data_IF_432920382967
#
_entry.id   IF_432920382967
#
_cell.length_a   1.000
_cell.length_b   1.000
_cell.length_c   1.000
_cell.angle_alpha   90.00
_cell.angle_beta   90.00
_cell.angle_gamma   90.00
#
_symmetry.space_group_name_H-M   'P 1'
#
loop_
_entity.id
_entity.type
_entity.pdbx_description
1 polymer ?
#
# COMPACT_ATOMS: atom_id res chain seq x y z
N UNK A 1 -7.77 2.38 -15.79
CA UNK A 1 -6.88 1.45 -16.26
C UNK A 1 -6.01 2.86 -16.19
N UNK A 2 -5.10 2.89 -15.52
CA UNK A 2 -3.46 3.31 -15.93
C UNK A 2 -2.67 2.58 -17.34
N UNK A 3 -2.91 2.52 -17.96
CA UNK A 3 -2.62 1.72 -18.93
C UNK A 3 -1.62 2.97 -19.47
N UNK A 4 0.08 2.34 -19.63
CA UNK A 4 1.19 3.00 -20.31
C UNK A 4 0.90 3.31 -21.86
N UNK A 5 0.98 4.36 -22.44
CA UNK A 5 0.70 5.10 -23.58
C UNK A 5 1.96 5.07 -24.01
N UNK A 6 1.92 4.97 -25.61
CA UNK A 6 3.01 4.82 -26.33
C UNK A 6 3.53 5.98 -26.61
N UNK A 7 4.50 6.47 -27.00
CA UNK A 7 4.72 8.16 -27.73
C UNK A 7 4.64 7.81 -28.94
N UNK A 8 4.08 9.46 -29.29
CA UNK A 8 3.66 9.59 -30.57
C UNK A 8 4.57 10.64 -31.02
N UNK A 9 4.32 10.97 -32.42
CA UNK A 9 4.95 12.75 -32.89
C UNK A 9 4.76 14.03 -31.90
N UNK A 10 3.73 14.00 -31.75
CA UNK A 10 3.94 15.35 -30.53
C UNK A 10 4.09 15.06 -29.07
N UNK A 11 4.25 13.64 -28.76
CA UNK A 11 4.55 13.62 -27.57
C UNK A 11 6.03 12.52 -27.20
N UNK A 12 7.02 12.96 -27.61
CA UNK A 12 8.18 11.89 -28.15
C UNK A 12 8.67 11.67 -26.37
N UNK A 13 9.62 10.80 -26.68
CA UNK A 13 10.23 9.89 -25.58
C UNK A 13 11.24 10.95 -24.85
N UNK A 14 10.65 11.28 -23.93
CA UNK A 14 11.89 12.13 -22.96
C UNK A 14 12.99 11.69 -22.86
N UNK A 15 13.84 10.29 -22.96
CA UNK A 15 14.94 9.69 -22.68
C UNK A 15 15.78 9.56 -24.04
N UNK A 16 14.88 9.42 -25.16
CA UNK A 16 15.26 9.46 -26.58
C UNK A 16 15.23 9.71 -27.73
N UNK A 17 14.31 11.14 -27.52
CA UNK A 17 13.51 11.80 -28.47
C UNK A 17 13.01 11.50 -29.71
N UNK A 18 12.80 10.04 -29.34
CA UNK A 18 12.13 9.36 -30.34
C UNK A 18 10.06 9.56 -30.45
N UNK A 19 9.58 9.29 -31.61
CA UNK A 19 7.82 9.63 -31.24
C UNK A 19 7.36 8.06 -31.57
N UNK A 20 8.67 6.87 -31.23
CA UNK A 20 8.06 5.24 -30.93
C UNK A 20 8.76 4.77 -30.79
N UNK A 21 7.68 3.90 -30.26
CA UNK A 21 8.33 2.12 -29.50
C UNK A 21 8.27 2.52 -27.92
N UNK A 22 8.43 3.91 -27.26
CA UNK A 22 8.79 4.21 -26.08
C UNK A 22 7.05 4.11 -26.02
N UNK A 23 7.31 3.72 -24.11
CA UNK A 23 5.61 3.70 -23.10
C UNK A 23 6.45 5.07 -22.27
N UNK A 24 5.17 5.46 -22.20
CA UNK A 24 5.11 6.87 -20.99
C UNK A 24 4.10 6.38 -19.99
N UNK A 25 4.14 6.37 -18.76
CA UNK A 25 3.25 6.13 -17.76
C UNK A 25 2.83 7.30 -17.68
N UNK A 26 1.26 7.16 -17.19
CA UNK A 26 0.21 8.29 -17.18
C UNK A 26 0.01 9.16 -16.87
N UNK A 27 0.80 9.38 -15.37
CA UNK A 27 1.34 10.42 -14.73
C UNK A 27 2.86 11.43 -15.23
N UNK A 28 3.25 10.39 -16.32
CA UNK A 28 4.48 10.76 -16.91
C UNK A 28 6.06 10.78 -15.98
N UNK A 29 5.27 10.03 -14.09
CA UNK A 29 6.55 9.37 -13.73
C UNK A 29 7.61 8.85 -14.00
N UNK A 30 7.45 8.07 -15.53
CA UNK A 30 8.23 7.09 -15.76
C UNK A 30 8.59 6.90 -17.43
N UNK A 31 9.21 6.43 -18.15
CA UNK A 31 9.49 5.99 -18.99
C UNK A 31 9.77 4.42 -19.55
N UNK A 32 9.50 3.73 -20.17
CA UNK A 32 10.39 2.48 -20.59
C UNK A 32 10.49 2.62 -21.93
N UNK A 33 12.01 2.81 -21.83
CA UNK A 33 12.72 3.15 -23.51
C UNK A 33 13.27 1.80 -23.75
N UNK A 34 13.33 1.21 -25.43
CA UNK A 34 13.91 0.23 -25.65
C UNK A 34 15.45 0.35 -26.13
N UNK A 35 16.09 1.38 -26.32
CA UNK A 35 16.66 1.83 -27.15
C UNK A 35 17.99 2.75 -25.94
N UNK A 36 17.76 3.54 -24.67
CA UNK A 36 18.77 3.53 -24.34
C UNK A 36 18.47 3.07 -22.52
N UNK A 37 19.90 2.58 -22.21
CA UNK A 37 19.67 1.54 -20.93
C UNK A 37 20.91 2.88 -19.73
N UNK A 38 21.69 3.78 -20.20
CA UNK A 38 22.09 4.86 -19.66
C UNK A 38 20.95 5.76 -18.80
N UNK A 39 21.34 5.75 -17.29
CA UNK A 39 20.62 6.18 -16.74
C UNK A 39 19.07 5.61 -16.29
N UNK A 40 19.18 4.21 -16.56
CA UNK A 40 17.39 3.68 -16.46
C UNK A 40 17.92 2.93 -14.86
N UNK A 41 16.33 2.87 -14.35
CA UNK A 41 16.84 2.11 -12.78
C UNK A 41 16.81 0.33 -13.19
N UNK A 42 15.96 -0.11 -14.19
CA UNK A 42 16.36 -1.54 -14.23
C UNK A 42 15.70 -1.77 -15.68
N UNK A 43 15.95 -3.19 -16.51
CA UNK A 43 15.49 -3.34 -17.94
C UNK A 43 14.31 -4.37 -17.18
N UNK A 44 13.18 -4.08 -18.36
CA UNK A 44 11.81 -4.95 -18.18
C UNK A 44 11.81 -5.95 -18.90
N UNK A 45 11.69 -7.33 -19.09
CA UNK A 45 11.88 -7.84 -19.86
C UNK A 45 10.51 -8.05 -21.28
N UNK A 46 11.26 -7.83 -22.71
CA UNK A 46 10.23 -7.88 -23.18
C UNK A 46 9.57 -6.35 -23.93
N UNK A 47 10.39 -5.38 -23.16
CA UNK A 47 9.03 -3.63 -22.95
C UNK A 47 11.12 -3.21 -23.18
N UNK A 48 12.16 -3.25 -22.73
CA UNK A 48 13.10 -2.79 -22.30
C UNK A 48 13.45 -1.60 -20.97
N UNK A 49 14.30 -0.44 -20.95
CA UNK A 49 15.36 0.09 -19.98
C UNK A 49 14.12 0.76 -19.41
N UNK A 50 13.58 0.94 -17.77
CA UNK A 50 13.23 1.83 -17.14
C UNK A 50 13.59 3.07 -16.93
N UNK A 51 13.08 4.24 -17.23
CA UNK A 51 13.89 5.68 -16.46
C UNK A 51 12.62 5.99 -15.61
N UNK A 52 13.03 6.23 -14.32
CA UNK A 52 12.21 6.99 -13.78
C UNK A 52 12.79 8.40 -13.66
N UNK A 53 12.02 9.42 -14.10
CA UNK A 53 12.03 10.69 -14.59
C UNK A 53 11.48 11.94 -13.19
N UNK A 54 12.38 12.63 -12.54
CA UNK A 54 12.78 13.28 -11.88
C UNK A 54 11.64 14.53 -12.12
N UNK A 55 10.75 15.15 -11.16
CA UNK A 55 9.54 15.76 -11.18
C UNK A 55 10.16 17.23 -11.72
N UNK A 56 11.51 17.77 -11.92
CA UNK A 56 12.26 18.51 -11.54
C UNK A 56 12.46 19.07 -13.75
N UNK A 57 12.15 18.10 -15.22
CA UNK A 57 12.59 17.93 -15.49
C UNK A 57 11.44 19.16 -16.56
N UNK A 58 12.18 20.03 -17.41
CA UNK A 58 10.88 21.80 -17.75
C UNK A 58 9.86 21.28 -18.26
N UNK A 59 9.61 20.31 -19.45
CA UNK A 59 8.98 19.79 -20.19
C UNK A 59 7.45 19.21 -19.50
N UNK A 60 7.81 19.00 -18.41
CA UNK A 60 6.47 18.47 -17.48
C UNK A 60 5.52 19.56 -17.33
N UNK A 61 6.01 20.88 -17.62
CA UNK A 61 5.14 21.85 -17.14
C UNK A 61 4.17 22.89 -18.00
N UNK A 62 4.30 22.15 -19.38
CA UNK A 62 3.90 23.28 -20.58
C UNK A 62 2.76 22.42 -21.61
N UNK A 63 1.82 21.20 -20.88
CA UNK A 63 1.15 20.67 -21.68
C UNK A 63 0.07 19.22 -20.90
N UNK A 64 0.29 19.67 -19.67
CA UNK A 64 -0.64 19.03 -18.89
C UNK A 64 -1.68 19.54 -17.84
N UNK A 65 -2.98 19.80 -18.27
CA UNK A 65 -4.24 19.69 -17.96
C UNK A 65 -5.11 18.98 -17.60
N UNK A 66 -5.20 18.21 -16.79
CA UNK A 66 -5.58 16.96 -16.09
C UNK A 66 -7.65 17.80 -16.10
N UNK A 67 -8.28 16.80 -16.73
CA UNK A 67 -9.27 17.30 -17.27
C UNK A 67 -10.19 16.56 -16.16
N UNK A 68 -10.64 17.44 -15.01
CA UNK A 68 -10.52 16.81 -13.34
C UNK A 68 -9.29 17.28 -12.71
N UNK A 69 -9.23 18.20 -11.94
CA UNK A 69 -8.16 18.59 -11.30
C UNK A 69 -7.52 17.44 -10.30
N UNK A 70 -6.59 17.03 -10.72
CA UNK A 70 -5.88 16.34 -9.20
C UNK A 70 -5.03 17.10 -8.36
N UNK A 71 -5.99 17.20 -7.21
CA UNK A 71 -6.07 18.19 -6.23
C UNK A 71 -4.79 17.49 -5.63
N UNK A 72 -3.77 18.19 -5.48
CA UNK A 72 -2.57 17.35 -4.82
C UNK A 72 -3.15 16.96 -3.49
N UNK A 73 -2.69 15.76 -2.92
CA UNK A 73 -2.91 14.90 -1.50
C UNK A 73 -3.03 16.38 -0.67
N UNK A 74 -3.59 16.34 0.37
CA UNK A 74 -2.72 17.05 1.39
C UNK A 74 -1.67 16.45 1.94
N UNK A 75 -0.57 17.48 2.45
CA UNK A 75 0.55 16.49 3.20
C UNK A 75 0.36 15.99 4.44
N UNK A 76 -0.90 16.89 5.39
CA UNK A 76 -1.13 16.29 6.74
C UNK A 76 -2.53 17.57 6.69
N UNK A 77 -3.49 16.58 7.34
CA UNK A 77 -4.78 17.09 7.71
C UNK A 77 -4.71 17.67 8.93
N UNK A 78 -4.38 18.82 10.05
CA UNK A 78 -4.04 18.78 11.24
C UNK A 78 -5.49 18.89 11.86
N UNK A 79 -6.75 18.87 11.91
CA UNK A 79 -7.68 19.25 11.85
C UNK A 79 -8.05 17.81 12.30
N UNK A 80 -8.39 16.64 11.40
CA UNK A 80 -8.19 15.07 11.60
C UNK A 80 -7.30 14.62 11.95
N UNK A 81 -5.62 14.85 12.18
CA UNK A 81 -4.50 14.31 13.29
C UNK A 81 -5.34 14.66 14.72
N UNK A 82 -5.56 15.71 15.41
CA UNK A 82 -5.89 16.41 16.29
C UNK A 82 -7.19 15.38 17.09
N UNK A 83 -8.31 15.06 16.30
CA UNK A 83 -9.17 13.99 16.50
C UNK A 83 -8.99 12.74 16.59
N UNK A 84 -7.83 12.72 15.56
CA UNK A 84 -7.97 10.88 15.91
C UNK A 84 -6.77 10.49 16.75
N UNK A 85 -5.93 11.68 17.52
CA UNK A 85 -5.27 11.40 18.78
C UNK A 85 -5.92 11.63 19.85
N UNK A 86 -7.21 12.11 19.87
CA UNK A 86 -8.37 11.91 21.31
C UNK A 86 -8.85 11.07 21.04
N UNK A 87 -9.34 10.13 20.07
CA UNK A 87 -9.90 9.15 20.02
C UNK A 87 -9.03 7.87 20.27
N UNK A 88 -7.84 8.23 19.67
CA UNK A 88 -6.88 7.04 20.08
C UNK A 88 -6.24 6.75 21.73
N UNK A 89 -6.62 7.94 22.39
CA UNK A 89 -5.78 8.12 23.60
C UNK A 89 -7.26 7.69 24.63
N UNK A 90 -8.40 7.95 23.95
CA UNK A 90 -9.62 7.27 24.63
C UNK A 90 -9.95 5.97 24.37
N UNK A 91 -9.49 5.15 23.39
CA UNK A 91 -9.56 3.77 23.53
C UNK A 91 -9.02 3.20 24.55
N UNK A 92 -9.55 2.61 25.07
CA UNK A 92 -9.16 1.75 26.16
C UNK A 92 -9.11 0.21 25.92
N UNK A 93 -8.05 -0.51 26.78
CA UNK A 93 -8.10 -1.80 26.51
C UNK A 93 -9.85 -2.99 26.10
N UNK A 94 -10.72 -2.48 27.07
CA UNK A 94 -11.69 -3.34 26.55
C UNK A 94 -12.31 -3.15 25.14
N UNK A 95 -12.30 -1.97 24.87
CA UNK A 95 -12.40 -1.75 23.27
C UNK A 95 -11.37 -2.08 21.89
N UNK A 96 -9.81 -2.40 22.80
CA UNK A 96 -8.64 -3.56 21.77
C UNK A 96 -9.01 -4.57 21.85
N UNK A 97 -9.34 -5.56 22.96
CA UNK A 97 -10.05 -6.76 22.78
C UNK A 97 -11.10 -6.68 22.36
N UNK A 98 -12.43 -6.02 22.30
CA UNK A 98 -13.44 -6.25 21.73
C UNK A 98 -13.14 -6.46 19.89
N UNK A 99 -12.93 -5.56 19.71
CA UNK A 99 -12.07 -5.58 18.07
C UNK A 99 -11.11 -6.83 17.80
N UNK A 100 -9.96 -6.85 18.28
CA UNK A 100 -9.55 -8.15 18.34
C UNK A 100 -9.88 -9.56 17.96
N UNK A 101 -10.99 -9.75 19.14
CA UNK A 101 -11.85 -10.42 19.02
C UNK A 101 -13.16 -10.75 18.15
N UNK A 102 -13.25 -9.76 17.54
CA UNK A 102 -14.47 -9.28 15.96
C UNK A 102 -13.78 -9.83 14.68
N UNK A 103 -12.26 -9.37 14.98
CA UNK A 103 -11.58 -9.63 13.64
C UNK A 103 -10.79 -11.11 13.76
N UNK A 104 -10.62 -11.67 14.85
CA UNK A 104 -9.68 -12.80 15.25
C UNK A 104 -8.43 -11.75 14.92
N UNK A 105 -7.99 -10.85 15.13
CA UNK A 105 -6.76 -10.44 15.15
C UNK A 105 -6.18 -10.11 16.12
N UNK A 106 -4.62 -9.93 16.63
CA UNK A 106 -4.13 -9.49 17.92
C UNK A 106 -3.82 -8.04 18.26
N UNK A 107 -4.26 -8.41 19.25
CA UNK A 107 -4.44 -6.54 20.25
C UNK A 107 -3.43 -6.18 19.81
N UNK A 108 -1.83 -6.50 19.66
CA UNK A 108 -0.83 -5.45 19.15
C UNK A 108 -1.25 -5.35 17.10
N UNK A 109 -1.62 -5.94 16.91
CA UNK A 109 -1.68 -5.56 15.85
C UNK A 109 -2.58 -4.41 14.90
N UNK A 110 -3.67 -4.50 15.99
CA UNK A 110 -4.36 -3.35 16.33
C UNK A 110 -3.64 -2.02 17.04
N UNK A 111 -2.76 -2.14 17.86
CA UNK A 111 -2.22 -1.10 18.68
C UNK A 111 -1.21 -0.41 17.73
N UNK A 112 -0.41 -1.55 16.66
CA UNK A 112 0.44 -0.59 15.69
C UNK A 112 -0.03 0.24 14.59
N UNK A 113 -1.57 -0.15 14.64
CA UNK A 113 -2.27 0.64 13.82
C UNK A 113 -3.19 1.62 14.09
N UNK A 114 -2.80 2.05 15.19
CA UNK A 114 -2.98 3.38 15.98
C UNK A 114 -4.81 3.39 16.25
N UNK A 115 -5.47 1.92 16.42
CA UNK A 115 -6.44 2.29 16.37
C UNK A 115 -7.10 3.04 17.83
N UNK A 116 -8.22 3.74 17.00
CA UNK A 116 -9.05 4.90 18.35
C UNK A 116 -10.39 4.41 18.66
N UNK A 117 -11.37 4.99 19.23
CA UNK A 117 -12.58 4.76 19.26
C UNK A 117 -13.39 6.29 19.77
N UNK A 118 -14.57 6.48 18.81
CA UNK A 118 -15.19 7.49 18.74
C UNK A 118 -16.69 7.31 19.51
N UNK A 119 -16.53 7.49 20.49
CA UNK A 119 -17.73 7.63 21.13
C UNK A 119 -19.21 7.82 20.94
N UNK A 120 -19.06 9.23 20.05
CA UNK A 120 -20.17 9.63 19.34
C UNK A 120 -21.33 8.66 18.28
N UNK A 121 -20.18 8.28 17.50
CA UNK A 121 -20.96 7.16 16.56
C UNK A 121 -20.17 5.63 16.99
N UNK A 122 -20.14 5.20 18.46
CA UNK A 122 -19.77 4.42 18.21
C UNK A 122 -18.68 2.99 17.09
N UNK A 123 -17.75 3.61 17.19
CA UNK A 123 -16.80 2.92 15.94
C UNK A 123 -15.57 2.85 16.77
N UNK A 124 -14.61 2.13 16.12
CA UNK A 124 -13.29 1.90 15.77
C UNK A 124 -12.56 2.70 15.16
N UNK A 125 -11.49 3.30 15.12
CA UNK A 125 -10.83 4.78 14.01
C UNK A 125 -9.98 4.25 13.84
N UNK A 126 -9.68 3.93 12.30
CA UNK A 126 -8.34 3.82 11.64
C UNK A 126 -7.73 4.53 11.02
N UNK A 127 -7.17 5.54 11.25
CA UNK A 127 -5.98 6.42 10.51
C UNK A 127 -5.58 6.14 9.58
N UNK A 128 -5.97 6.99 8.53
CA UNK A 128 -5.06 7.06 7.44
C UNK A 128 -3.53 8.29 6.18
N UNK A 129 -3.23 7.58 6.11
CA UNK A 129 -2.00 8.39 6.19
C UNK A 129 -1.41 8.39 4.96
N UNK A 130 -0.44 9.01 4.33
CA UNK A 130 0.05 9.68 3.15
C UNK A 130 1.56 8.71 3.51
N UNK A 131 2.32 9.46 4.12
CA UNK A 131 3.11 8.94 4.88
C UNK A 131 3.02 7.91 6.64
N UNK A 132 3.98 7.90 7.04
CA UNK A 132 4.28 7.81 8.13
C UNK A 132 3.97 8.91 9.22
N UNK A 133 3.19 9.25 9.75
CA UNK A 133 2.72 10.70 10.68
C UNK A 133 1.94 11.50 9.69
N UNK A 134 1.95 11.49 8.47
CA UNK A 134 0.87 12.03 7.90
C UNK A 134 -0.68 11.83 7.65
N UNK A 135 -1.18 12.62 8.44
CA UNK A 135 -2.84 11.66 8.36
C UNK A 135 -3.44 12.47 7.32
N UNK A 136 -4.26 12.15 6.16
CA UNK A 136 -5.22 12.73 5.44
C UNK A 136 -6.25 11.93 5.59
N UNK A 137 -6.49 11.31 6.44
CA UNK A 137 -8.16 10.73 6.63
C UNK A 137 -8.11 9.89 7.44
N UNK A 138 -9.47 10.00 7.99
CA UNK A 138 -9.92 8.48 9.03
C UNK A 138 -10.95 7.65 8.73
N UNK A 139 -10.75 6.14 8.93
CA UNK A 139 -12.01 5.05 8.15
C UNK A 139 -12.55 5.12 9.49
N UNK A 140 -14.14 4.86 10.18
CA UNK A 140 -14.71 4.69 10.92
C UNK A 140 -15.43 3.08 10.84
N UNK A 141 -15.05 2.00 11.46
CA UNK A 141 -15.94 0.80 11.59
C UNK A 141 -17.00 0.78 12.52
N UNK A 142 -18.14 1.20 12.59
CA UNK A 142 -19.11 0.89 13.27
C UNK A 142 -19.40 -0.31 14.17
N UNK A 143 -19.89 -0.81 15.24
CA UNK A 143 -20.60 -1.72 15.80
C UNK A 143 -21.16 -2.24 15.21
N UNK A 144 -21.94 -1.75 14.47
CA UNK A 144 -22.81 -2.03 13.29
C UNK A 144 -23.47 -1.25 12.02
N UNK A 145 -23.39 -2.08 10.96
CA UNK A 145 -23.33 -1.15 9.66
C UNK A 145 -22.20 -1.32 8.80
N UNK A 146 -22.13 -0.51 7.94
CA UNK A 146 -20.97 -0.22 6.96
C UNK A 146 -19.99 0.74 7.33
N UNK A 147 -18.27 0.47 6.78
CA UNK A 147 -17.51 1.18 7.34
C UNK A 147 -17.85 2.73 6.77
N UNK A 148 -16.99 3.51 7.23
CA UNK A 148 -17.84 5.25 6.40
C UNK A 148 -16.52 6.16 6.80
N UNK A 149 -16.09 6.85 6.11
CA UNK A 149 -14.48 7.54 6.35
C UNK A 149 -15.68 9.38 7.23
N UNK A 150 -14.83 9.40 8.26
CA UNK A 150 -14.94 11.12 8.48
C UNK A 150 -15.08 12.21 7.04
N UNK A 151 -15.67 13.55 7.60
CA UNK A 151 -16.25 13.94 6.52
C UNK A 151 -14.85 14.58 6.31
N UNK A 152 -13.96 14.98 5.59
CA UNK A 152 -13.03 15.75 4.70
C UNK A 152 -11.60 14.69 4.74
N UNK A 153 -12.20 13.54 5.06
CA UNK A 153 -10.89 12.22 4.61
C UNK A 153 -10.95 12.75 3.33
N UNK A 154 -9.20 12.45 3.31
CA UNK A 154 -8.71 11.76 1.84
C UNK A 154 -8.27 10.11 1.53
N UNK A 155 -8.56 9.32 1.04
CA UNK A 155 -7.73 7.99 0.77
C UNK A 155 -6.35 7.85 1.29
N UNK A 156 -6.08 7.82 2.13
CA UNK A 156 -4.89 7.31 2.78
C UNK A 156 -4.58 5.92 2.65
N UNK A 157 -3.34 5.54 2.73
CA UNK A 157 -3.07 4.37 4.13
C UNK A 157 -3.43 3.88 5.31
N UNK A 158 -3.32 2.25 5.43
CA UNK A 158 -3.17 1.95 6.79
C UNK A 158 -1.75 1.46 6.80
N UNK A 159 -1.13 2.99 7.85
CA UNK A 159 0.16 2.60 7.73
C UNK A 159 0.60 1.90 9.37
N UNK A 160 1.37 0.78 9.37
CA UNK A 160 1.73 0.22 10.82
C UNK A 160 3.07 1.50 11.57
N UNK A 161 3.10 1.67 13.14
CA UNK A 161 4.16 2.71 13.43
C UNK A 161 5.42 1.91 13.43
N UNK A 162 5.77 0.82 13.01
CA UNK A 162 6.97 -0.44 13.03
C UNK A 162 6.97 -0.45 11.16
N UNK A 163 6.61 0.16 10.37
CA UNK A 163 7.10 -0.47 9.38
C UNK A 163 8.72 -0.07 8.84
N UNK A 164 8.81 -0.79 8.63
CA UNK A 164 10.91 -0.75 8.33
C UNK A 164 10.86 0.17 6.63
N UNK A 165 12.15 0.70 7.19
CA UNK A 165 12.41 1.44 5.90
C UNK A 165 12.61 0.77 4.49
N UNK A 166 12.66 -0.71 4.72
CA UNK A 166 13.47 -1.84 3.88
C UNK A 166 13.01 -3.00 4.08
N UNK A 167 13.57 -3.65 3.03
CA UNK A 167 12.75 -5.13 3.33
C UNK A 167 11.51 -5.43 2.36
N UNK A 168 10.82 -6.83 2.73
CA UNK A 168 9.57 -7.61 1.93
C UNK A 168 8.26 -6.76 2.99
N UNK A 169 7.39 -5.94 1.91
CA UNK A 169 6.07 -5.62 2.46
C UNK A 169 4.96 -6.23 1.70
N UNK A 170 3.80 -6.39 2.75
CA UNK A 170 2.46 -6.57 2.00
C UNK A 170 1.44 -5.91 2.15
N UNK A 171 0.78 -5.59 0.77
CA UNK A 171 -0.03 -4.54 0.48
C UNK A 171 -1.28 -5.45 0.12
N UNK A 172 -2.50 -5.18 1.23
CA UNK A 172 -3.44 -5.61 1.41
C UNK A 172 -4.29 -4.46 1.07
N UNK A 173 -5.91 -4.96 1.19
CA UNK A 173 -7.45 -4.52 1.40
C UNK A 173 -7.73 -4.46 2.57
N UNK A 174 -8.13 -2.96 3.08
CA UNK A 174 -8.90 -2.55 4.10
C UNK A 174 -7.96 -3.22 5.85
N UNK A 175 -8.17 -2.21 6.72
CA UNK A 175 -7.81 -2.30 7.56
C UNK A 175 -7.78 -3.36 8.62
N UNK A 176 -9.09 -4.84 8.51
CA UNK A 176 -8.64 -5.77 8.59
C UNK A 176 -7.91 -7.10 8.77
N UNK A 177 -7.32 -6.77 7.35
CA UNK A 177 -6.22 -7.72 6.21
C UNK A 177 -5.18 -7.09 6.33
N UNK A 178 -4.98 -5.91 6.92
CA UNK A 178 -3.32 -5.78 7.46
C UNK A 178 -3.80 -6.07 8.90
N UNK A 179 -4.27 -5.83 9.76
CA UNK A 179 -4.32 -6.16 11.22
C UNK A 179 -3.85 -7.69 11.12
N UNK A 180 -4.24 -8.84 10.40
CA UNK A 180 -4.41 -9.92 9.79
C UNK A 180 -2.95 -10.46 9.48
N UNK A 181 -2.34 -9.74 8.69
CA UNK A 181 -0.96 -9.81 8.04
C UNK A 181 0.01 -9.10 9.26
N UNK A 182 -0.26 -8.32 10.34
CA UNK A 182 0.33 -7.80 11.21
C UNK A 182 0.39 -9.02 12.26
N UNK A 183 -0.77 -9.04 12.44
CA UNK A 183 -0.98 -10.72 13.55
C UNK A 183 -0.05 -11.54 13.01
N UNK A 184 0.05 -12.46 12.33
CA UNK A 184 0.66 -13.15 11.55
C UNK A 184 2.81 -12.72 11.54
N UNK A 185 3.05 -11.62 11.97
CA UNK A 185 4.44 -11.02 12.40
C UNK A 185 5.20 -10.70 11.20
N UNK A 186 4.13 -10.41 10.39
CA UNK A 186 4.46 -9.84 8.42
C UNK A 186 4.36 -8.05 8.92
N UNK A 187 5.25 -7.42 7.53
CA UNK A 187 5.04 -6.25 7.33
C UNK A 187 4.20 -5.81 6.39
N UNK A 188 2.93 -5.39 7.31
CA UNK A 188 1.83 -4.84 6.29
C UNK A 188 1.31 -3.53 6.31
N UNK A 189 0.83 -2.87 5.22
CA UNK A 189 0.06 -1.61 4.57
C UNK A 189 -1.16 -2.19 4.21
N UNK A 190 -2.30 -1.59 4.39
CA UNK A 190 -3.58 -1.44 3.92
C UNK A 190 -3.76 -0.33 2.49
N UNK A 191 -4.62 -0.52 1.51
CA UNK A 191 -4.99 0.55 0.80
C UNK A 191 -6.79 0.73 1.52
N UNK A 192 -6.90 1.69 1.38
CA UNK A 192 -8.52 1.31 1.96
C UNK A 192 -9.56 0.95 0.92
N UNK A 193 -9.37 0.81 -0.27
CA UNK A 193 -9.73 -0.28 -1.70
C UNK A 193 -9.18 -0.25 -2.54
N UNK A 194 -9.50 -1.64 -3.27
CA UNK A 194 -9.00 -2.39 -4.25
C UNK A 194 -8.01 -1.25 -5.62
N UNK A 195 -9.28 -0.13 -5.52
CA UNK A 195 -9.11 0.86 -6.39
C UNK A 195 -8.35 2.19 -6.10
N UNK A 196 -7.95 2.30 -5.04
CA UNK A 196 -7.20 3.81 -4.26
C UNK A 196 -5.89 3.49 -3.76
N UNK A 197 -5.46 4.35 -3.57
CA UNK A 197 -3.78 4.86 -2.64
C UNK A 197 -2.59 4.05 -4.00
N UNK A 198 -2.70 3.97 -4.75
CA UNK A 198 -1.31 3.19 -5.63
C UNK A 198 -0.31 4.08 -6.16
N UNK A 199 -0.33 5.50 -5.80
CA UNK A 199 0.30 6.23 -5.79
C UNK A 199 0.97 6.47 -4.34
N UNK A 200 0.21 6.44 -3.67
CA UNK A 200 0.86 6.54 -2.14
C UNK A 200 2.24 4.86 -1.71
N UNK A 201 1.34 4.19 -2.22
CA UNK A 201 1.87 2.92 -1.91
C UNK A 201 3.21 2.87 -2.77
N UNK A 202 3.31 3.46 -3.69
CA UNK A 202 4.35 3.57 -4.80
C UNK A 202 5.73 4.59 -4.28
N UNK A 203 4.81 5.51 -3.06
CA UNK A 203 5.37 6.63 -3.06
C UNK A 203 6.53 6.10 -2.19
N UNK A 204 5.38 5.56 -0.92
CA UNK A 204 5.89 5.05 0.47
C UNK A 204 7.09 3.71 0.51
N UNK A 205 6.65 2.62 -0.59
CA UNK A 205 7.28 1.73 -0.55
C UNK A 205 8.28 1.76 -2.02
N UNK A 206 9.02 2.56 -2.43
CA UNK A 206 10.13 2.91 -3.70
C UNK A 206 11.19 1.68 -3.08
N UNK A 207 11.60 1.59 -2.19
CA UNK A 207 12.61 1.02 -1.59
C UNK A 207 12.52 -0.44 -1.07
N UNK A 208 11.31 -0.95 -1.38
CA UNK A 208 11.05 -2.24 -0.86
C UNK A 208 10.28 -3.59 -2.03
N UNK A 209 10.71 -4.71 -1.42
CA UNK A 209 10.03 -6.21 -2.38
C UNK A 209 8.62 -5.63 -2.13
N UNK A 210 7.85 -5.99 -2.67
CA UNK A 210 6.05 -5.68 -2.40
C UNK A 210 5.54 -7.10 -2.35
N UNK A 211 4.88 -7.69 -2.19
CA UNK A 211 3.89 -8.82 -1.93
C UNK A 211 1.96 -8.29 -1.98
N UNK A 212 1.59 -8.20 -3.03
CA UNK A 212 0.33 -7.61 -3.48
C UNK A 212 -0.69 -8.61 -3.11
N UNK A 213 -1.08 -8.45 -1.53
CA UNK A 213 -2.39 -9.65 -1.14
C UNK A 213 -3.62 -9.34 -1.89
N UNK A 214 -4.13 -10.26 -3.18
CA UNK A 214 -5.30 -9.78 -3.43
C UNK A 214 -6.49 -10.80 -2.98
N UNK A 215 -7.63 -10.32 -3.08
CA UNK A 215 -8.70 -10.80 -2.51
C UNK A 215 -9.26 -11.70 -3.83
N UNK A 216 -9.59 -12.58 -3.37
CA UNK A 216 -10.11 -13.66 -4.48
C UNK A 216 -11.69 -13.36 -5.11
N UNK A 217 -12.04 -12.59 -5.01
CA UNK A 217 -13.13 -11.44 -5.84
C UNK A 217 -12.58 -10.89 -7.10
N UNK A 218 -13.27 -10.96 -8.50
CA UNK A 218 -12.90 -10.27 -9.46
C UNK A 218 -12.74 -9.32 -9.12
N UNK A 219 -13.26 -8.10 -8.83
CA UNK A 219 -12.74 -6.62 -8.46
C UNK A 219 -11.29 -6.92 -7.46
N UNK A 220 -11.47 -7.56 -6.27
CA UNK A 220 -10.03 -7.25 -5.58
C UNK A 220 -8.91 -7.65 -6.51
N UNK A 221 -9.33 -8.97 -6.92
CA UNK A 221 -7.59 -9.41 -8.02
C UNK A 221 -7.12 -8.65 -9.18
N UNK A 222 -8.44 -7.70 -9.87
CA UNK A 222 -8.15 -6.83 -11.06
C UNK A 222 -7.58 -5.47 -10.05
N UNK A 223 -7.69 -4.73 -9.15
CA UNK A 223 -7.48 -4.03 -7.97
C UNK A 223 -5.98 -4.63 -7.80
N UNK A 224 -5.72 -5.51 -7.44
CA UNK A 224 -4.15 -6.06 -7.21
C UNK A 224 -3.81 -6.59 -8.32
N UNK A 225 -3.79 -6.89 -9.29
CA UNK A 225 -2.95 -6.72 -10.90
C UNK A 225 -2.88 -5.17 -10.93
N UNK A 226 -3.95 -4.31 -10.88
CA UNK A 226 -3.49 -2.96 -11.52
C UNK A 226 -2.24 -2.27 -10.88
N UNK A 227 -2.47 -2.54 -9.33
CA UNK A 227 -1.67 -2.49 -8.64
C UNK A 227 0.23 -3.04 -8.75
N UNK A 228 -0.22 -4.48 -8.69
CA UNK A 228 1.26 -4.72 -9.43
C UNK A 228 2.23 -4.34 -10.77
N UNK A 229 1.49 -4.16 -11.93
CA UNK A 229 1.52 -3.30 -12.94
C UNK A 229 2.17 -1.72 -12.08
N UNK A 230 1.22 -0.76 -11.39
CA UNK A 230 1.84 0.22 -10.74
C UNK A 230 3.47 0.30 -10.33
N UNK A 231 3.68 -0.76 -9.27
CA UNK A 231 4.58 -1.08 -8.93
C UNK A 231 5.97 -1.40 -9.63
N UNK A 232 5.76 -2.45 -10.46
CA UNK A 232 6.92 -3.12 -11.49
C UNK A 232 7.86 -2.06 -11.55
N UNK A 233 7.37 -0.44 -11.36
CA UNK A 233 8.59 0.53 -11.95
C UNK A 233 8.21 1.58 -10.77
N UNK A 234 7.82 1.61 -9.89
CA UNK A 234 7.89 1.70 -8.27
C UNK A 234 8.73 1.12 -7.21
N UNK A 235 8.21 -0.16 -7.19
CA UNK A 235 8.92 -0.82 -6.03
C UNK A 235 10.32 -1.42 -6.77
N UNK A 236 11.19 -2.11 -5.41
CA UNK A 236 12.49 -2.45 -5.44
C UNK A 236 12.01 -3.96 -6.63
N UNK A 237 11.33 -4.55 -6.04
CA UNK A 237 10.53 -6.00 -6.48
C UNK A 237 9.15 -5.83 -6.24
N UNK A 238 8.29 -6.29 -6.77
CA UNK A 238 6.95 -6.53 -6.87
C UNK A 238 6.32 -8.61 -7.07
N UNK A 239 5.68 -8.69 -6.14
CA UNK A 239 5.02 -9.71 -6.90
C UNK A 239 3.78 -10.06 -5.99
N UNK A 240 2.29 -10.78 -6.51
CA UNK A 240 1.02 -10.92 -5.84
C UNK A 240 0.74 -12.70 -5.40
N UNK A 241 0.28 -12.30 -3.95
CA UNK A 241 -0.15 -13.52 -3.47
C UNK A 241 -1.52 -13.73 -3.50
N UNK A 242 -2.18 -14.63 -3.17
CA UNK A 242 -3.80 -14.79 -2.90
C UNK A 242 -3.54 -15.91 -1.90
N UNK A 243 -4.56 -16.01 -1.01
CA UNK A 243 -5.07 -16.82 -0.34
C UNK A 243 -5.42 -18.13 -0.71
N UNK A 244 -5.18 -19.29 0.10
CA UNK A 244 -6.02 -20.67 -0.61
C UNK A 244 -7.51 -20.43 -1.01
N UNK A 245 -7.88 -21.31 -1.88
CA UNK A 245 -9.34 -21.40 -2.48
C UNK A 245 -10.34 -21.04 -1.85
N UNK A 246 -10.63 -21.66 -0.65
CA UNK A 246 -11.30 -21.40 0.45
C UNK A 246 -11.58 -20.51 1.14
N UNK A 247 -10.74 -19.64 0.99
CA UNK A 247 -10.56 -18.54 1.97
C UNK A 247 -10.75 -17.31 1.02
N UNK A 248 -11.72 -16.06 1.50
CA UNK A 248 -11.57 -14.91 0.71
C UNK A 248 -10.86 -13.68 0.26
N UNK A 249 -10.11 -13.80 1.74
CA UNK A 249 -9.16 -12.63 1.97
C UNK A 249 -8.19 -12.97 3.07
N UNK A 250 -6.82 -12.21 3.44
CA UNK A 250 -5.80 -12.77 4.23
C UNK A 250 -6.75 -12.57 5.97
N UNK A 251 -7.34 -12.39 6.40
CA UNK A 251 -8.22 -12.17 7.60
C UNK A 251 -8.93 -13.28 7.80
N UNK A 252 -9.83 -14.14 6.43
CA UNK A 252 -10.45 -14.94 6.20
C UNK A 252 -9.83 -16.64 6.28
N UNK A 253 -8.58 -16.40 5.78
CA UNK A 253 -7.03 -17.62 5.74
C UNK A 253 -6.66 -17.36 7.18
N UNK A 254 -6.01 -16.05 7.80
CA UNK A 254 -6.05 -16.42 9.38
C UNK A 254 -7.20 -17.08 10.12
N UNK A 255 -7.87 -16.64 9.94
CA UNK A 255 -9.04 -17.10 11.16
C UNK A 255 -9.14 -18.71 10.65
N UNK A 256 -9.16 -19.24 9.71
CA UNK A 256 -9.32 -20.53 9.31
C UNK A 256 -8.16 -21.44 9.71
N UNK A 257 -6.72 -21.32 9.57
CA UNK A 257 -5.63 -22.10 9.47
C UNK A 257 -4.62 -21.20 10.00
N UNK A 258 -5.26 -20.30 11.19
CA UNK A 258 -4.08 -19.30 11.81
C UNK A 258 -2.79 -19.20 11.34
N UNK A 259 -2.05 -18.32 12.26
CA UNK A 259 -0.87 -17.49 11.88
C UNK A 259 0.32 -17.81 11.29
N UNK A 260 0.71 -19.16 11.78
CA UNK A 260 1.90 -20.04 11.37
C UNK A 260 1.71 -20.65 9.90
N UNK A 261 0.40 -20.99 9.15
CA UNK A 261 -0.08 -21.16 8.48
C UNK A 261 0.39 -20.30 7.09
N UNK A 262 -0.28 -18.50 7.31
CA UNK A 262 0.24 -17.66 6.50
C UNK A 262 1.25 -17.13 6.29
N UNK A 263 2.05 -17.02 8.03
CA UNK A 263 3.59 -16.87 8.08
C UNK A 263 4.61 -17.74 6.94
N UNK A 264 4.07 -18.82 7.01
CA UNK A 264 4.94 -19.94 6.47
C UNK A 264 4.65 -19.70 4.57
N UNK A 265 3.48 -19.40 4.43
CA UNK A 265 3.24 -19.32 2.76
C UNK A 265 3.72 -17.85 2.76
N UNK A 266 3.74 -16.65 2.94
CA UNK A 266 4.22 -15.47 2.87
C UNK A 266 5.91 -15.27 2.41
N UNK A 267 6.79 -16.22 3.79
CA UNK A 267 8.13 -16.62 3.60
C UNK A 267 8.17 -17.42 2.21
N UNK A 268 7.88 -18.61 1.79
CA UNK A 268 8.06 -19.21 0.50
C UNK A 268 7.36 -18.38 -0.63
N UNK A 269 6.86 -17.04 -0.68
CA UNK A 269 6.87 -16.75 -1.51
C UNK A 269 8.14 -15.71 -1.92
N UNK A 270 8.84 -15.09 -0.28
CA UNK A 270 9.26 -14.42 -0.59
C UNK A 270 10.39 -14.81 -0.83
N UNK A 271 11.02 -16.19 -0.71
CA UNK A 271 11.90 -16.60 -0.81
C UNK A 271 12.50 -17.33 -2.10
N UNK A 272 11.39 -17.80 -2.50
CA UNK A 272 10.87 -18.41 -4.40
C UNK A 272 11.18 -16.93 -5.72
N UNK A 273 10.88 -15.82 -5.04
CA UNK A 273 10.78 -15.11 -5.32
C UNK A 273 11.88 -13.55 -5.37
N UNK A 274 12.90 -13.81 -4.18
CA UNK A 274 14.08 -12.80 -4.01
C UNK A 274 14.83 -13.46 -3.15
N UNK A 275 15.05 -14.79 -2.95
CA UNK A 275 15.25 -15.12 -1.87
C UNK A 275 16.09 -14.92 -0.60
N UNK A 276 14.50 -14.06 -0.13
CA UNK A 276 14.91 -13.40 1.43
C UNK A 276 14.11 -14.06 2.41
N UNK A 277 13.83 -13.73 3.40
CA UNK A 277 13.11 -14.04 4.75
C UNK A 277 12.50 -12.95 4.75
N UNK A 278 11.06 -13.51 5.14
CA UNK A 278 9.87 -11.93 5.65
C UNK A 278 10.46 -11.95 7.14
N UNK A 279 10.95 -10.90 7.93
CA UNK A 279 11.28 -10.21 8.97
C UNK A 279 10.81 -9.70 9.62
N UNK A 280 10.26 -10.12 10.77
CA UNK A 280 9.04 -8.67 11.47
C UNK A 280 10.73 -8.38 12.16
N UNK A 281 10.75 -7.18 12.21
CA UNK A 281 11.79 -6.10 12.99
C UNK A 281 11.63 -6.45 14.70
N UNK A 282 11.33 -7.35 15.01
CA UNK A 282 10.83 -7.35 16.72
C UNK A 282 12.07 -8.42 17.13
N UNK A 283 13.32 -8.95 16.47
CA UNK A 283 14.32 -9.48 17.09
C UNK A 283 15.26 -8.49 17.12
N UNK A 284 16.00 -7.78 18.25
CA UNK A 284 17.14 -7.32 18.60
C UNK A 284 17.37 -7.05 19.21
N UNK A 285 16.90 -7.23 20.99
CA UNK A 285 17.03 -6.15 21.96
C UNK A 285 16.99 -7.59 22.90
N UNK A 286 17.40 -8.47 23.57
CA UNK A 286 17.53 -9.66 24.33
C UNK A 286 19.24 -9.93 24.61
N UNK A 287 19.74 -9.71 24.96
CA UNK A 287 20.96 -10.41 25.58
C UNK A 287 22.23 -9.35 25.43
N UNK A 288 22.93 -9.18 26.43
CA UNK A 288 24.39 -8.58 26.44
C UNK A 288 24.39 -8.48 28.28
N UNK A 289 25.16 -9.24 28.77
CA UNK A 289 25.43 -9.42 30.41
C UNK A 289 26.13 -8.26 30.82
#
# INVERSE_FOLDING_TARGET
>A
MHRWKRVHGLSRCPVCGKPDWCLIAPDRSAVICPRVEEGSSRYIEGSGYLHVLRVTDQWMKEEYHPKGGISALPEHNEVLAIRARGWIKDCDNSRITELSNRLSVSEESLRLLNVGWAENTKSWVFPMQRMSGCLIGIRLRPLNGKKFAVRGSKNGLFIPNNLPDKGVVFVCEGESDTAALLTCGLNAVGRPSCNSGDRIVGELLANHEVVVCADRDGVGRKGAEQLVDYLKIHASGVTMMLPPNQYKDMRDWLHGEGKEEVYTAAERVSQEVWGRAVHSGCDARGGAD
#
